data_IF_440406200249
#
_entry.id   IF_440406200249
#
_cell.length_a   1.000
_cell.length_b   1.000
_cell.length_c   1.000
_cell.angle_alpha   90.00
_cell.angle_beta   90.00
_cell.angle_gamma   90.00
#
_symmetry.space_group_name_H-M   'P 1'
#
loop_
_entity.id
_entity.type
_entity.pdbx_description
1 polymer ?
#
# COMPACT_ATOMS: atom_id res chain seq x y z
N UNK A 1 -22.17 -13.72 13.23
CA UNK A 1 -21.15 -13.10 13.41
C UNK A 1 -21.70 -11.88 12.40
N UNK A 2 -20.22 -10.90 12.87
CA UNK A 2 -20.43 -9.34 12.36
C UNK A 2 -19.19 -9.12 11.54
N UNK A 3 -18.63 -8.70 10.57
CA UNK A 3 -18.17 -9.10 9.39
C UNK A 3 -17.81 -7.10 9.34
N UNK A 4 -16.30 -6.80 9.60
CA UNK A 4 -16.31 -5.44 8.93
C UNK A 4 -14.55 -5.48 8.50
N UNK A 5 -14.64 -4.80 7.42
CA UNK A 5 -13.06 -3.68 7.14
C UNK A 5 -12.57 -2.67 7.74
N UNK A 6 -11.54 -2.85 8.11
CA UNK A 6 -10.62 -1.25 8.72
C UNK A 6 -9.24 -1.29 7.62
N UNK A 7 -8.84 0.18 7.56
CA UNK A 7 -7.44 0.30 7.15
C UNK A 7 -6.96 0.46 8.35
N UNK A 8 -5.41 -0.29 8.37
CA UNK A 8 -4.51 -0.62 9.50
C UNK A 8 -3.55 0.54 8.51
N UNK A 9 -3.18 1.69 9.36
CA UNK A 9 -2.34 2.57 8.29
C UNK A 9 -1.44 2.35 8.56
N UNK A 10 -0.44 2.45 7.95
CA UNK A 10 0.97 2.66 7.67
C UNK A 10 1.47 3.83 8.38
N UNK A 11 2.34 4.03 9.40
CA UNK A 11 2.96 5.31 9.80
C UNK A 11 3.75 6.29 8.52
N UNK A 12 3.65 6.16 7.60
CA UNK A 12 4.24 6.46 6.10
C UNK A 12 4.25 8.53 5.95
N UNK A 13 5.06 9.05 5.76
CA UNK A 13 5.11 10.52 5.36
C UNK A 13 3.87 9.95 4.21
N UNK A 14 2.88 11.21 3.35
CA UNK A 14 2.29 11.42 2.36
C UNK A 14 2.71 11.33 1.33
N UNK A 15 2.81 10.61 -0.01
CA UNK A 15 3.74 9.97 -0.89
C UNK A 15 3.39 11.46 -1.64
N UNK A 16 4.80 11.51 -2.30
CA UNK A 16 4.36 12.20 -3.31
C UNK A 16 5.89 11.43 -4.50
N UNK A 17 6.08 11.77 -5.27
CA UNK A 17 6.88 11.45 -6.63
C UNK A 17 8.07 11.99 -6.18
N UNK A 18 8.13 13.08 -6.34
CA UNK A 18 9.01 13.91 -6.07
C UNK A 18 9.97 13.66 -4.30
N UNK A 19 8.77 13.78 -3.63
CA UNK A 19 9.49 13.57 -2.13
C UNK A 19 10.01 11.84 -2.41
N UNK A 20 9.44 10.65 -2.70
CA UNK A 20 9.71 9.85 -2.71
C UNK A 20 11.36 9.58 -3.14
N UNK A 21 11.68 10.15 -4.73
CA UNK A 21 12.45 10.73 -5.36
C UNK A 21 13.89 10.56 -4.49
N UNK A 22 13.47 11.75 -3.88
CA UNK A 22 14.47 11.95 -2.28
C UNK A 22 14.43 11.15 -1.61
N UNK A 23 13.93 10.42 -1.02
CA UNK A 23 14.37 9.12 0.00
C UNK A 23 15.11 8.45 -0.75
N UNK A 24 14.50 7.62 -2.16
CA UNK A 24 15.57 6.87 -2.87
C UNK A 24 17.09 7.67 -2.83
N UNK A 25 17.05 8.57 -2.75
CA UNK A 25 18.90 9.02 -3.01
C UNK A 25 19.32 8.57 -1.38
N UNK A 26 18.77 9.04 -0.35
CA UNK A 26 18.91 8.59 1.01
C UNK A 26 19.10 7.60 1.01
N UNK A 27 18.00 6.34 0.71
CA UNK A 27 18.22 4.91 0.71
C UNK A 27 19.93 4.46 0.16
N UNK A 28 19.98 5.07 -1.49
CA UNK A 28 21.50 4.76 -1.86
C UNK A 28 22.40 5.68 -0.86
N UNK A 29 22.34 6.82 -0.47
CA UNK A 29 23.49 7.72 0.19
C UNK A 29 23.52 6.62 1.59
N UNK A 30 22.68 5.58 2.11
CA UNK A 30 22.84 4.67 2.99
C UNK A 30 23.54 3.19 2.66
N UNK A 31 23.35 3.56 1.45
CA UNK A 31 24.49 2.12 0.62
C UNK A 31 25.74 2.55 0.84
N UNK A 32 25.93 3.79 -0.07
CA UNK A 32 27.20 4.56 -0.11
C UNK A 32 28.26 4.45 0.94
N UNK A 33 27.54 4.59 2.05
CA UNK A 33 28.21 5.25 3.58
C UNK A 33 28.29 3.70 4.02
N UNK A 34 28.13 2.98 3.65
CA UNK A 34 27.97 1.57 4.71
C UNK A 34 29.23 0.56 3.66
N UNK A 35 29.55 1.19 2.29
CA UNK A 35 30.27 0.27 1.01
C UNK A 35 32.12 1.42 1.32
N UNK A 36 31.78 2.51 2.45
CA UNK A 36 32.50 3.73 1.99
C UNK A 36 32.96 4.12 -0.04
N UNK A 37 31.92 3.92 -0.43
CA UNK A 37 31.52 4.80 -2.02
C UNK A 37 31.44 6.34 -1.67
N UNK A 38 32.14 6.94 -2.55
CA UNK A 38 31.76 8.37 -2.68
C UNK A 38 30.29 9.11 -3.34
N UNK A 39 29.70 9.44 -2.87
CA UNK A 39 28.12 9.97 -3.92
C UNK A 39 29.20 10.09 -5.22
N UNK A 40 27.94 9.69 -6.09
CA UNK A 40 28.17 9.52 -7.43
C UNK A 40 27.65 10.70 -8.23
N UNK A 41 26.53 11.88 -7.67
CA UNK A 41 25.34 12.48 -7.86
C UNK A 41 26.11 13.90 -6.99
N UNK A 42 25.50 14.64 -8.18
CA UNK A 42 25.97 16.35 -7.15
C UNK A 42 24.38 16.50 -6.08
N UNK A 43 25.17 16.45 -4.95
CA UNK A 43 24.22 16.33 -3.62
C UNK A 43 23.63 17.86 -3.57
N UNK A 44 24.81 18.82 -4.57
CA UNK A 44 24.27 20.39 -4.08
C UNK A 44 23.05 20.96 -4.57
N UNK A 45 23.20 20.13 -6.15
CA UNK A 45 22.03 20.15 -6.98
C UNK A 45 21.00 19.36 -6.30
N UNK A 46 21.05 18.51 -6.19
CA UNK A 46 19.62 17.07 -5.41
C UNK A 46 19.31 18.50 -4.29
N UNK A 47 20.20 19.24 -3.09
CA UNK A 47 19.81 19.51 -2.25
C UNK A 47 18.92 21.21 -2.63
N UNK A 48 19.58 21.64 -3.45
CA UNK A 48 18.70 22.90 -4.81
C UNK A 48 17.32 22.76 -4.78
N UNK A 49 17.20 21.54 -5.62
CA UNK A 49 15.83 21.15 -6.04
C UNK A 49 15.23 20.41 -4.86
N UNK A 50 15.35 20.02 -3.62
CA UNK A 50 14.58 19.45 -2.87
C UNK A 50 13.98 21.13 -2.26
N UNK A 51 14.53 21.92 -1.69
CA UNK A 51 14.54 23.05 -1.59
C UNK A 51 13.28 24.02 -2.46
N UNK A 52 13.77 24.04 -3.55
CA UNK A 52 12.90 24.21 -4.25
C UNK A 52 11.42 23.89 -4.64
N UNK A 53 11.39 22.59 -4.28
CA UNK A 53 10.14 21.87 -4.29
C UNK A 53 9.60 22.40 -3.07
N UNK A 54 10.26 22.25 -1.76
CA UNK A 54 9.22 22.75 -1.04
C UNK A 54 9.00 24.14 -0.49
N UNK A 55 9.36 24.98 -1.70
CA UNK A 55 9.11 26.59 -1.59
C UNK A 55 7.75 26.53 -2.52
N UNK A 56 7.79 25.79 -3.75
CA UNK A 56 6.87 26.05 -4.80
C UNK A 56 5.79 25.49 -4.10
N UNK A 57 4.54 26.49 -4.48
CA UNK A 57 3.15 26.15 -4.72
C UNK A 57 2.61 25.89 -5.86
N UNK A 58 2.84 26.57 -6.91
CA UNK A 58 2.50 26.21 -8.64
C UNK A 58 2.89 24.52 -9.18
N UNK A 59 1.21 24.49 -9.99
CA UNK A 59 1.32 22.72 -10.52
C UNK A 59 2.47 22.90 -11.41
N UNK A 60 2.36 23.71 -11.94
CA UNK A 60 3.68 23.43 -13.31
C UNK A 60 5.08 23.25 -12.91
N UNK A 61 5.17 24.09 -12.08
CA UNK A 61 6.47 24.49 -11.40
C UNK A 61 7.18 23.13 -11.25
N UNK A 62 5.95 22.33 -9.67
CA UNK A 62 6.03 21.23 -9.23
C UNK A 62 6.45 20.07 -10.75
N UNK A 63 5.40 19.94 -11.46
CA UNK A 63 5.57 19.33 -12.46
C UNK A 63 7.32 19.11 -13.84
N UNK A 64 7.82 20.48 -13.52
CA UNK A 64 8.98 21.02 -13.79
C UNK A 64 10.26 19.86 -13.12
N UNK A 65 10.24 20.75 -11.74
CA UNK A 65 10.50 20.16 -10.83
C UNK A 65 10.57 18.00 -10.91
N UNK A 66 9.69 17.60 -10.98
CA UNK A 66 9.72 16.00 -10.74
C UNK A 66 9.87 15.56 -12.18
N UNK A 67 10.39 16.08 -13.34
CA UNK A 67 11.34 15.72 -14.81
C UNK A 67 12.90 15.55 -14.05
N UNK A 68 13.13 16.47 -13.25
CA UNK A 68 14.52 17.47 -13.33
C UNK A 68 14.75 16.41 -12.50
N UNK A 69 14.20 15.90 -11.02
CA UNK A 69 14.54 15.33 -10.01
C UNK A 69 14.53 13.75 -11.02
N UNK A 70 13.59 13.32 -11.56
CA UNK A 70 13.55 11.58 -11.93
C UNK A 70 14.60 11.38 -13.42
N UNK A 71 14.71 12.98 -14.07
CA UNK A 71 16.09 12.22 -14.55
C UNK A 71 17.64 12.55 -13.66
N UNK A 72 17.90 12.94 -13.29
CA UNK A 72 19.14 12.54 -11.98
C UNK A 72 18.87 11.39 -11.13
N UNK A 73 17.39 10.77 -10.80
CA UNK A 73 17.26 9.86 -10.53
C UNK A 73 18.10 8.20 -11.13
N UNK A 74 17.16 8.80 -12.31
CA UNK A 74 17.48 7.47 -14.02
C UNK A 74 18.80 7.66 -13.84
N UNK A 75 20.07 8.12 -13.98
CA UNK A 75 21.30 8.55 -13.89
C UNK A 75 22.03 7.92 -12.57
N UNK A 76 21.71 8.50 -11.17
CA UNK A 76 22.04 7.66 -10.00
C UNK A 76 21.91 6.11 -10.06
N UNK A 77 20.44 5.58 -10.66
CA UNK A 77 20.21 4.62 -10.08
C UNK A 77 20.62 3.34 -10.98
N UNK A 78 21.36 4.24 -12.28
CA UNK A 78 22.27 2.94 -13.71
C UNK A 78 23.76 2.91 -12.87
N UNK A 79 24.11 3.90 -11.93
CA UNK A 79 25.36 3.96 -11.47
C UNK A 79 25.29 2.88 -10.40
N UNK A 80 24.05 3.06 -9.17
CA UNK A 80 23.64 2.24 -8.55
C UNK A 80 23.67 1.00 -8.61
N UNK A 81 22.73 0.10 -9.73
CA UNK A 81 22.74 -1.24 -10.39
C UNK A 81 24.40 -1.15 -10.47
N UNK A 82 25.19 -0.47 -11.16
CA UNK A 82 26.55 -1.12 -11.89
C UNK A 82 27.28 -1.33 -10.01
N UNK A 83 26.80 -0.92 -9.23
CA UNK A 83 28.07 -0.84 -8.07
C UNK A 83 27.34 -2.07 -7.25
N UNK A 84 26.09 -2.40 -7.05
CA UNK A 84 25.32 -3.35 -6.54
C UNK A 84 25.87 -4.57 -7.19
N UNK A 85 26.05 -4.57 -8.21
CA UNK A 85 26.72 -5.76 -9.75
C UNK A 85 27.96 -6.26 -9.10
N UNK A 86 28.76 -5.06 -8.72
CA UNK A 86 30.57 -4.91 -8.22
C UNK A 86 30.24 -5.99 -6.96
N UNK A 87 29.66 -5.61 -5.82
CA UNK A 87 29.49 -6.21 -4.57
C UNK A 87 29.88 -7.60 -4.65
N UNK A 88 30.84 -8.36 -3.80
CA UNK A 88 30.94 -9.71 -3.32
C UNK A 88 29.66 -10.33 -2.94
N UNK A 89 30.08 -11.88 -3.03
CA UNK A 89 28.96 -12.43 -2.80
C UNK A 89 28.89 -13.29 -1.93
N UNK A 90 29.88 -12.86 -1.50
CA UNK A 90 30.20 -13.17 0.65
C UNK A 90 29.92 -12.37 1.28
N UNK A 91 29.21 -11.23 0.82
CA UNK A 91 28.37 -10.19 1.84
C UNK A 91 27.16 -10.46 2.18
N UNK A 92 27.09 -10.81 3.56
CA UNK A 92 25.88 -10.54 4.25
C UNK A 92 24.95 -9.83 3.93
N UNK A 93 25.14 -8.70 3.64
CA UNK A 93 24.47 -7.68 3.33
C UNK A 93 23.70 -7.74 1.99
N UNK A 94 24.39 -8.03 1.03
CA UNK A 94 24.14 -7.94 -0.72
C UNK A 94 22.47 -8.19 -0.93
N UNK A 95 22.18 -9.23 -0.45
CA UNK A 95 20.51 -9.43 -0.16
C UNK A 95 19.96 -8.85 -0.21
N UNK A 96 19.79 -7.27 1.02
CA UNK A 96 19.03 -6.56 1.39
C UNK A 96 19.62 -5.65 0.41
N UNK A 97 20.68 -5.23 -0.12
CA UNK A 97 20.92 -4.16 -0.89
C UNK A 97 20.06 -4.11 -2.25
N UNK A 98 20.33 -5.72 -2.74
CA UNK A 98 19.99 -6.21 -3.94
C UNK A 98 17.75 -6.31 -4.40
N UNK A 99 17.11 -6.19 -3.16
CA UNK A 99 15.98 -5.98 -2.84
C UNK A 99 15.52 -4.83 -2.69
N UNK A 100 16.71 -3.50 -1.95
CA UNK A 100 16.70 -2.09 -2.62
C UNK A 100 16.68 -1.66 -4.07
N UNK A 101 18.02 -2.18 -4.79
CA UNK A 101 17.95 -2.03 -5.73
C UNK A 101 16.38 -2.22 -6.72
N UNK A 102 16.50 -3.74 -6.53
CA UNK A 102 14.73 -3.94 -7.43
C UNK A 102 13.28 -3.19 -6.87
N UNK A 103 13.48 -2.87 -5.54
CA UNK A 103 12.49 -1.89 -5.28
C UNK A 103 12.12 -0.47 -5.62
N UNK A 104 13.60 -0.08 -6.35
CA UNK A 104 14.34 1.20 -6.92
C UNK A 104 13.91 1.23 -8.10
N UNK A 105 14.07 0.37 -8.83
CA UNK A 105 14.26 -0.24 -10.76
C UNK A 105 12.23 -0.27 -10.67
N UNK A 106 11.41 -1.18 -9.83
CA UNK A 106 10.27 -0.83 -9.58
C UNK A 106 9.80 0.54 -9.89
N UNK A 107 9.86 1.43 -8.82
CA UNK A 107 9.81 2.63 -8.49
C UNK A 107 10.42 3.37 -9.76
N UNK A 108 11.57 3.42 -10.42
CA UNK A 108 11.50 3.97 -12.18
C UNK A 108 10.60 3.52 -12.97
N UNK A 109 9.97 2.04 -13.32
CA UNK A 109 9.46 1.91 -14.07
C UNK A 109 7.84 2.54 -13.90
N UNK A 110 7.47 2.58 -12.63
CA UNK A 110 6.28 2.44 -12.73
C UNK A 110 6.26 4.45 -12.88
N UNK A 111 7.51 5.42 -12.25
CA UNK A 111 7.32 6.86 -13.16
C UNK A 111 7.52 6.70 -14.77
N UNK A 112 8.27 6.29 -15.03
CA UNK A 112 7.94 5.59 -16.96
C UNK A 112 6.49 5.22 -16.81
N UNK A 113 6.17 4.41 -16.60
CA UNK A 113 4.83 4.41 -17.03
C UNK A 113 3.89 5.25 -17.40
N UNK A 114 3.61 6.28 -15.58
CA UNK A 114 2.92 7.82 -15.40
C UNK A 114 3.64 8.56 -16.38
N UNK A 115 4.59 8.57 -17.25
CA UNK A 115 5.50 9.62 -18.17
C UNK A 115 4.25 9.20 -19.22
N UNK A 116 4.04 7.68 -19.38
CA UNK A 116 3.38 7.02 -20.94
C UNK A 116 1.41 7.63 -20.72
N UNK A 117 1.60 8.18 -19.84
CA UNK A 117 -0.16 8.07 -19.82
C UNK A 117 -0.58 7.52 -18.83
N UNK A 118 -0.33 6.77 -17.95
CA UNK A 118 -0.99 5.21 -17.58
C UNK A 118 -1.81 5.94 -16.26
N UNK A 119 -2.81 5.96 -16.32
CA UNK A 119 -3.75 6.16 -14.80
C UNK A 119 -3.72 5.50 -13.89
N UNK A 120 -3.75 4.03 -13.99
CA UNK A 120 -4.02 3.33 -13.34
C UNK A 120 -2.34 2.36 -13.25
N UNK A 121 -1.88 2.67 -12.18
CA UNK A 121 -0.51 1.93 -12.35
C UNK A 121 -0.73 1.01 -10.68
N UNK A 122 -0.80 -0.47 -10.92
CA UNK A 122 -0.77 -1.45 -10.00
C UNK A 122 0.03 -1.51 -9.31
N UNK A 123 0.22 -2.00 -7.38
CA UNK A 123 0.50 -1.59 -6.80
C UNK A 123 1.98 -0.38 -6.96
N UNK A 124 1.59 0.54 -7.47
CA UNK A 124 2.23 1.91 -7.09
C UNK A 124 2.79 1.70 -5.67
N UNK A 125 4.26 1.92 -5.76
CA UNK A 125 5.01 2.43 -4.45
C UNK A 125 4.56 3.88 -3.87
N UNK A 126 4.42 3.34 -2.79
CA UNK A 126 4.42 4.93 -1.51
C UNK A 126 5.07 4.77 -0.71
N UNK A 127 5.88 3.75 -0.39
CA UNK A 127 6.86 4.08 1.03
C UNK A 127 8.22 2.91 0.01
N UNK A 128 9.12 3.50 0.77
CA UNK A 128 10.65 2.04 0.70
C UNK A 128 10.71 2.28 1.65
N UNK A 129 9.90 2.74 3.17
CA UNK A 129 10.42 2.16 4.22
C UNK A 129 9.52 0.91 4.62
N UNK A 130 7.93 1.52 3.90
CA UNK A 130 6.78 0.28 4.28
C UNK A 130 6.44 -0.36 2.12
N UNK A 131 7.37 -0.83 2.19
CA UNK A 131 7.10 -1.23 0.13
C UNK A 131 5.77 -2.39 0.04
N UNK A 132 4.78 -2.98 1.15
CA UNK A 132 3.79 -3.70 1.15
C UNK A 132 2.86 -2.25 1.33
N UNK A 133 2.74 -0.76 1.78
CA UNK A 133 1.81 -0.33 1.62
C UNK A 133 1.64 -0.16 0.94
N UNK A 134 -0.23 0.17 0.47
CA UNK A 134 -0.58 0.42 -0.66
C UNK A 134 -2.11 1.73 -0.41
N UNK A 135 -2.14 2.76 -1.26
CA UNK A 135 -3.28 3.40 -1.04
C UNK A 135 -4.56 2.81 -1.39
N UNK A 136 -5.20 3.09 -0.16
CA UNK A 136 -6.60 2.47 0.32
C UNK A 136 -7.89 3.57 0.27
N UNK A 137 -8.53 3.61 -0.74
CA UNK A 137 -10.19 4.67 -0.68
C UNK A 137 -11.32 3.63 -0.35
N UNK A 138 -11.65 4.65 1.05
CA UNK A 138 -12.86 4.11 1.76
C UNK A 138 -13.73 5.15 1.72
N UNK A 139 -13.97 6.14 0.65
CA UNK A 139 -15.02 7.07 0.56
C UNK A 139 -15.27 8.30 1.80
N UNK A 140 -14.34 7.81 2.82
CA UNK A 140 -14.05 8.95 4.03
C UNK A 140 -14.21 10.37 3.68
N UNK A 141 -14.72 11.66 4.31
CA UNK A 141 -14.63 13.10 4.11
C UNK A 141 -13.02 13.25 4.16
N UNK A 142 -12.56 12.82 5.08
CA UNK A 142 -10.79 13.45 5.33
C UNK A 142 -10.68 12.17 6.25
N UNK A 143 -9.43 11.60 6.10
CA UNK A 143 -8.34 11.42 4.57
C UNK A 143 -9.17 10.93 3.37
N UNK A 144 -9.49 11.56 2.50
CA UNK A 144 -9.72 10.75 1.11
C UNK A 144 -9.31 9.34 0.88
N UNK A 145 -7.56 9.31 1.02
CA UNK A 145 -6.84 8.27 0.88
C UNK A 145 -6.01 7.87 2.27
N UNK A 146 -6.36 6.71 2.59
CA UNK A 146 -5.45 6.01 3.78
C UNK A 146 -3.86 5.06 3.03
N UNK A 147 -3.35 5.01 3.88
CA UNK A 147 -1.66 4.24 3.49
C UNK A 147 -1.63 3.00 3.96
N UNK A 148 -1.23 1.67 3.78
CA UNK A 148 -1.19 0.65 4.49
C UNK A 148 -1.49 -0.64 4.13
N UNK A 149 -2.54 -1.46 4.65
CA UNK A 149 -3.08 -2.17 4.48
C UNK A 149 -4.51 -2.63 5.60
N UNK A 150 -5.59 -3.66 4.99
CA UNK A 150 -6.51 -4.11 4.72
C UNK A 150 -6.85 -4.87 6.14
N UNK A 151 -7.18 -4.41 7.10
CA UNK A 151 -7.70 -5.51 8.19
C UNK A 151 -9.16 -5.97 8.08
N UNK A 152 -9.05 -7.28 7.85
CA UNK A 152 -10.88 -7.99 7.97
C UNK A 152 -10.86 -8.51 9.36
N UNK A 153 -11.98 -8.03 10.38
CA UNK A 153 -12.37 -8.58 11.47
C UNK A 153 -13.68 -9.14 11.65
N UNK A 154 -13.56 -10.57 12.55
CA UNK A 154 -15.04 -10.54 12.69
C UNK A 154 -15.14 -10.77 14.24
N UNK A 155 -16.31 -10.72 14.38
CA UNK A 155 -17.15 -10.37 15.62
C UNK A 155 -18.44 -11.82 15.91
N UNK A 156 -18.00 -12.05 17.45
CA UNK A 156 -19.70 -12.78 17.84
C UNK A 156 -20.54 -12.03 18.63
N UNK A 157 -21.60 -12.70 18.70
CA UNK A 157 -22.77 -11.92 19.27
C UNK A 157 -22.11 -11.19 20.77
N UNK A 158 -21.32 -11.67 21.53
CA UNK A 158 -20.83 -10.88 22.86
C UNK A 158 -20.03 -10.00 22.29
N UNK A 159 -19.52 -9.62 21.51
CA UNK A 159 -18.77 -8.30 20.85
C UNK A 159 -16.97 -8.70 21.18
N UNK A 160 -16.81 -10.54 20.68
CA UNK A 160 -15.90 -10.66 21.14
C UNK A 160 -15.15 -10.88 19.79
N UNK A 161 -14.04 -10.50 19.12
CA UNK A 161 -13.31 -11.02 18.20
C UNK A 161 -12.46 -12.11 17.89
N UNK A 162 -13.30 -12.89 16.72
CA UNK A 162 -12.92 -14.30 16.63
C UNK A 162 -11.78 -14.27 15.69
N UNK A 163 -11.82 -13.43 14.47
CA UNK A 163 -10.91 -13.50 13.55
C UNK A 163 -10.58 -12.13 13.05
N UNK A 164 -8.96 -11.98 12.96
CA UNK A 164 -8.36 -10.95 12.28
C UNK A 164 -7.35 -11.64 11.24
N UNK A 165 -7.33 -10.90 9.75
CA UNK A 165 -6.84 -11.41 8.93
C UNK A 165 -6.54 -9.55 8.18
N UNK A 166 -5.12 -10.01 8.09
CA UNK A 166 -4.21 -8.35 7.01
C UNK A 166 -4.06 -9.02 5.87
N UNK A 167 -4.57 -7.92 4.97
CA UNK A 167 -4.49 -8.07 3.35
C UNK A 167 -3.64 -7.08 3.25
N UNK A 168 -2.60 -7.14 2.28
CA UNK A 168 -1.72 -5.53 1.36
C UNK A 168 -3.03 -5.33 0.17
N UNK A 169 -3.04 -3.71 0.58
CA UNK A 169 -3.95 -2.96 -0.05
C UNK A 169 -5.40 -2.97 0.37
N UNK A 170 -6.48 -2.95 -0.80
CA UNK A 170 -8.00 -3.45 -0.64
C UNK A 170 -7.66 -4.29 -1.60
N UNK A 171 -8.03 -5.43 -0.57
CA UNK A 171 -9.04 -6.39 -1.34
C UNK A 171 -10.38 -6.06 -2.06
N UNK A 172 -11.02 -7.32 -2.57
CA UNK A 172 -12.62 -6.83 -2.70
C UNK A 172 -13.66 -7.40 -1.69
N UNK A 173 -13.86 -6.69 -0.69
CA UNK A 173 -14.90 -6.94 0.25
C UNK A 173 -16.07 -8.01 0.02
N UNK A 174 -16.14 -7.94 -0.97
CA UNK A 174 -17.43 -9.49 -1.59
C UNK A 174 -16.23 -10.52 -1.92
N UNK A 175 -15.19 -10.55 -2.22
CA UNK A 175 -14.43 -11.95 -2.35
C UNK A 175 -13.84 -12.50 -0.98
N UNK A 176 -13.65 -11.68 0.17
CA UNK A 176 -13.59 -11.97 1.84
C UNK A 176 -13.78 -12.44 2.44
N UNK A 177 -15.52 -12.51 2.41
CA UNK A 177 -16.73 -12.86 3.04
C UNK A 177 -16.24 -14.07 3.29
N UNK A 178 -15.70 -15.36 2.64
CA UNK A 178 -16.60 -16.94 2.52
C UNK A 178 -15.04 -17.45 3.66
N UNK A 179 -13.77 -16.64 2.96
CA UNK A 179 -12.85 -17.00 3.65
C UNK A 179 -12.89 -17.13 5.82
N UNK A 180 -13.57 -15.79 5.61
CA UNK A 180 -13.57 -14.95 6.97
C UNK A 180 -15.22 -16.11 7.91
N UNK A 181 -15.87 -16.32 7.09
CA UNK A 181 -16.80 -17.33 7.69
C UNK A 181 -16.24 -19.02 7.99
N UNK A 182 -15.37 -19.05 7.01
CA UNK A 182 -15.02 -20.05 7.24
C UNK A 182 -13.94 -20.27 8.62
N UNK A 183 -13.08 -19.32 8.90
CA UNK A 183 -12.30 -19.02 9.50
C UNK A 183 -12.85 -19.14 11.14
N UNK A 184 -14.05 -18.12 11.11
CA UNK A 184 -14.94 -18.15 12.29
C UNK A 184 -15.47 -19.31 12.41
N UNK A 185 -16.05 -20.26 11.66
CA UNK A 185 -16.81 -21.76 11.68
C UNK A 185 -16.12 -22.78 13.06
N UNK A 186 -14.44 -22.45 12.35
CA UNK A 186 -13.53 -23.47 13.02
C UNK A 186 -13.04 -22.79 13.91
N UNK A 187 -12.88 -21.27 14.13
CA UNK A 187 -12.92 -21.11 15.98
C UNK A 187 -14.07 -21.04 16.81
N UNK A 188 -15.48 -20.64 16.43
CA UNK A 188 -16.77 -21.46 16.92
C UNK A 188 -16.90 -22.34 17.11
N UNK A 189 -16.19 -23.60 16.48
CA UNK A 189 -16.52 -25.28 16.52
C UNK A 189 -18.35 -25.00 15.43
N UNK A 190 -18.52 -24.11 14.92
CA UNK A 190 -20.38 -24.06 14.54
C UNK A 190 -20.05 -22.97 13.75
N UNK A 191 -21.81 -23.04 12.85
CA UNK A 191 -22.09 -22.12 12.17
C UNK A 191 -22.91 -20.98 13.08
N UNK A 192 -22.83 -19.37 11.92
CA UNK A 192 -22.94 -18.28 12.94
C UNK A 192 -24.46 -18.31 12.81
N UNK A 193 -25.45 -18.07 14.05
CA UNK A 193 -27.13 -17.79 13.63
C UNK A 193 -27.05 -17.22 12.44
N UNK A 194 -26.64 -15.79 12.59
CA UNK A 194 -26.40 -14.33 11.93
C UNK A 194 -25.39 -14.39 11.16
N UNK A 195 -25.43 -14.05 9.96
CA UNK A 195 -24.28 -13.11 9.12
C UNK A 195 -24.73 -11.52 9.24
N UNK A 196 -23.55 -10.88 9.59
CA UNK A 196 -23.87 -9.42 9.18
C UNK A 196 -22.88 -8.60 8.95
N UNK A 197 -22.67 -7.87 7.80
CA UNK A 197 -21.96 -6.76 6.97
C UNK A 197 -22.41 -6.17 6.50
N UNK A 198 -21.22 -5.39 5.99
CA UNK A 198 -21.90 -3.74 5.68
C UNK A 198 -21.98 -4.47 3.88
N UNK A 199 -22.77 -2.93 3.13
CA UNK A 199 -22.89 -3.33 1.65
C UNK A 199 -22.00 -3.64 0.77
N UNK A 200 -20.76 -3.43 1.12
CA UNK A 200 -19.60 -3.53 0.34
C UNK A 200 -19.57 -5.59 -0.28
N UNK A 201 -19.64 -6.01 1.33
CA UNK A 201 -19.42 -7.48 1.30
C UNK A 201 -20.73 -7.68 0.53
N UNK A 202 -21.83 -7.26 -0.18
CA UNK A 202 -23.31 -7.88 -0.44
C UNK A 202 -22.56 -8.59 -2.53
N UNK A 203 -22.97 -10.00 -2.01
CA UNK A 203 -22.76 -10.62 -3.63
C UNK A 203 -23.76 -11.31 -3.15
N UNK A 204 -24.53 -12.33 -4.36
CA UNK A 204 -25.54 -13.17 -4.75
C UNK A 204 -25.01 -14.37 -3.95
N UNK A 205 -23.26 -14.69 -4.33
CA UNK A 205 -22.69 -15.70 -3.53
C UNK A 205 -22.40 -15.71 -1.85
N UNK A 206 -22.32 -14.29 -1.43
CA UNK A 206 -21.91 -13.99 0.04
C UNK A 206 -23.89 -13.93 0.88
N UNK A 207 -24.50 -14.07 0.02
CA UNK A 207 -26.53 -14.06 0.79
C UNK A 207 -26.49 -15.94 0.83
N UNK A 208 -25.60 -16.44 0.51
CA UNK A 208 -26.09 -18.18 1.06
C UNK A 208 -24.67 -18.50 1.72
N UNK A 209 -23.92 -17.56 2.02
CA UNK A 209 -22.50 -18.36 3.16
C UNK A 209 -22.91 -17.48 4.68
N UNK A 210 -23.09 -17.93 5.22
CA UNK A 210 -22.66 -19.61 5.88
C UNK A 210 -23.75 -20.18 5.19
N UNK A 211 -23.90 -22.03 4.62
CA UNK A 211 -24.97 -22.38 4.49
C UNK A 211 -26.29 -22.38 5.20
N UNK A 212 -25.76 -23.02 6.77
CA UNK A 212 -26.13 -23.05 7.91
C UNK A 212 -27.03 -22.16 8.45
N UNK A 213 -27.02 -20.77 8.06
CA UNK A 213 -27.07 -19.43 8.36
C UNK A 213 -28.37 -18.85 7.78
N UNK A 214 -29.79 -18.87 8.60
CA UNK A 214 -31.04 -18.57 8.40
C UNK A 214 -31.20 -16.72 8.42
N UNK A 215 -29.99 -16.20 8.38
CA UNK A 215 -30.02 -14.70 8.39
C UNK A 215 -28.84 -13.91 7.80
N UNK A 216 -28.51 -13.31 6.80
CA UNK A 216 -27.59 -12.81 6.43
C UNK A 216 -28.08 -11.41 5.83
N UNK A 217 -27.35 -10.66 6.27
CA UNK A 217 -27.78 -8.96 6.52
C UNK A 217 -26.44 -8.32 6.30
N UNK A 218 -26.51 -7.74 4.47
CA UNK A 218 -25.40 -7.11 3.91
C UNK A 218 -25.95 -5.69 3.40
N UNK A 219 -26.81 -4.79 4.36
CA UNK A 219 -26.71 -3.54 4.32
C UNK A 219 -27.47 -3.36 2.44
N UNK A 220 -28.28 -3.11 2.69
CA UNK A 220 -29.77 -2.62 2.22
C UNK A 220 -30.62 -2.08 2.87
N UNK A 221 -31.30 -1.17 3.07
CA UNK A 221 -32.51 -0.06 3.42
C UNK A 221 -33.88 -1.07 3.37
N UNK A 222 -33.96 -1.63 1.70
CA UNK A 222 -35.06 -2.53 1.44
C UNK A 222 -34.89 -4.22 2.07
N UNK A 223 -33.72 -4.70 2.82
CA UNK A 223 -33.56 -6.24 3.51
C UNK A 223 -33.96 -5.68 4.84
N UNK A 224 -34.51 -4.99 5.76
CA UNK A 224 -34.72 -4.73 6.74
C UNK A 224 -36.51 -4.55 6.81
N UNK A 225 -37.39 -5.24 6.82
CA UNK A 225 -39.12 -4.69 6.81
C UNK A 225 -38.85 -3.81 8.28
N UNK A 226 -39.26 -2.86 7.55
CA UNK A 226 -39.55 -1.51 8.41
C UNK A 226 -41.30 -2.00 9.21
N UNK A 227 -41.32 -2.65 9.85
CA UNK A 227 -42.30 -3.13 11.10
C UNK A 227 -42.25 -2.43 11.93
N UNK A 228 -42.47 -1.10 12.36
CA UNK A 228 -43.31 -0.18 13.24
C UNK A 228 -43.95 -1.38 14.12
#
# INVERSE_FOLDING_TARGET
>A
MLIDSTVLPNNISYPTDIGLIFKAFKKMEQVAKQYHIPLWWDDKELKQLYREYNLNRKKDQIIFLFFEALLIFSRGLRTFEKIVQSLEDSDTNKEKVLKLLDLLMLFHKQNEQKLAGEKHIPNRIVSFDEPDARPIKKGKKHPNCEFGSTLQLSFNRQGFMVTVENFIGKPNDKTLWSDTVRLFEEKMKGSPEYGIGDQGYRSMVNQTIPKDTSHIFLGKSSDVDEKE
#
